data_IF_759708989722
#
_entry.id   IF_759708989722
#
_cell.length_a   1.000
_cell.length_b   1.000
_cell.length_c   1.000
_cell.angle_alpha   90.00
_cell.angle_beta   90.00
_cell.angle_gamma   90.00
#
_symmetry.space_group_name_H-M   'P 1'
#
loop_
_entity.id
_entity.type
_entity.pdbx_description
1 polymer ?
#
# COMPACT_ATOMS: atom_id res chain seq x y z
N UNK A 1 3.63 -11.21 -27.69
CA UNK A 1 4.75 -10.49 -27.67
C UNK A 1 5.32 -10.70 -25.89
N UNK A 2 5.58 -11.13 -25.33
CA UNK A 2 6.14 -11.32 -23.70
C UNK A 2 6.58 -9.72 -23.41
N UNK A 3 6.24 -9.19 -22.97
CA UNK A 3 6.88 -8.20 -21.80
C UNK A 3 6.75 -7.88 -20.42
N UNK A 4 8.23 -8.30 -19.98
CA UNK A 4 8.65 -8.31 -18.86
C UNK A 4 8.50 -7.03 -18.25
N UNK A 5 7.50 -6.47 -18.08
CA UNK A 5 7.27 -5.28 -16.93
C UNK A 5 8.62 -5.46 -15.19
N UNK A 6 9.31 -4.17 -15.38
CA UNK A 6 9.88 -4.15 -14.09
C UNK A 6 9.64 -4.38 -13.16
N UNK A 7 9.60 -5.49 -12.34
CA UNK A 7 9.44 -5.69 -11.42
C UNK A 7 9.46 -4.54 -9.95
N UNK A 8 8.32 -4.10 -9.36
CA UNK A 8 8.50 -2.74 -8.85
C UNK A 8 9.06 -2.99 -7.38
N UNK A 9 10.45 -2.06 -7.79
CA UNK A 9 11.52 -1.86 -6.93
C UNK A 9 11.38 -2.28 -5.29
N UNK A 10 10.86 -2.98 -4.79
CA UNK A 10 10.55 -2.98 -2.78
C UNK A 10 11.83 -3.42 -2.43
N UNK A 11 12.29 -1.47 -1.25
CA UNK A 11 13.14 -1.91 -0.91
C UNK A 11 12.32 -2.03 0.71
N UNK A 12 13.51 -2.68 1.67
CA UNK A 12 13.07 -2.64 3.01
C UNK A 12 13.57 -1.50 4.02
N UNK A 13 12.24 -1.04 4.53
CA UNK A 13 12.57 0.18 5.36
C UNK A 13 11.70 -0.12 6.65
N UNK A 14 12.43 0.06 8.50
CA UNK A 14 11.87 0.30 9.30
C UNK A 14 10.96 1.66 9.45
N UNK A 15 9.96 1.37 10.01
CA UNK A 15 9.38 2.48 10.66
C UNK A 15 8.82 2.23 12.15
N UNK A 16 9.11 2.76 12.99
CA UNK A 16 8.86 3.01 14.71
C UNK A 16 7.09 3.61 14.47
N UNK A 17 5.65 3.09 15.12
CA UNK A 17 4.69 2.84 15.18
C UNK A 17 4.47 2.57 16.63
N UNK A 18 3.28 3.71 17.43
CA UNK A 18 2.92 2.95 18.29
C UNK A 18 1.97 1.28 18.71
N UNK A 19 2.20 1.41 19.71
CA UNK A 19 1.63 -0.36 19.96
C UNK A 19 0.34 -0.43 19.73
N UNK A 20 -0.40 0.27 20.30
CA UNK A 20 -2.07 0.81 19.79
C UNK A 20 -2.71 0.18 17.99
N UNK A 21 -1.65 1.16 17.36
CA UNK A 21 -1.82 1.53 16.07
C UNK A 21 -1.05 -0.39 15.61
N UNK A 22 -0.59 -0.12 15.68
CA UNK A 22 0.31 -1.39 15.16
C UNK A 22 -0.81 -3.01 15.36
N UNK A 23 -1.08 -3.15 16.56
CA UNK A 23 -2.23 -4.03 17.03
C UNK A 23 -3.46 -4.09 16.03
N UNK A 24 -3.87 -2.77 15.94
CA UNK A 24 -5.24 -2.20 15.17
C UNK A 24 -4.85 -2.54 13.99
N UNK A 25 -3.51 -2.21 12.92
CA UNK A 25 -3.31 -2.55 11.86
C UNK A 25 -3.09 -3.93 11.74
N UNK A 26 -2.82 -4.97 12.80
CA UNK A 26 -2.67 -5.98 12.34
C UNK A 26 -3.75 -6.99 12.35
N UNK A 27 -5.18 -6.31 13.41
CA UNK A 27 -6.31 -7.04 13.58
C UNK A 27 -6.94 -6.86 12.01
N UNK A 28 -7.15 -5.50 11.39
CA UNK A 28 -7.39 -5.18 10.41
C UNK A 28 -7.17 -6.01 9.06
N UNK A 29 -5.44 -6.50 9.02
CA UNK A 29 -5.14 -7.13 8.17
C UNK A 29 -5.44 -8.65 8.07
N UNK A 30 -5.33 -9.07 9.29
CA UNK A 30 -5.86 -10.38 9.26
C UNK A 30 -7.28 -10.39 9.33
N UNK A 31 -8.09 -9.58 9.46
CA UNK A 31 -9.65 -9.43 8.80
C UNK A 31 -9.89 -9.49 7.61
N UNK A 32 -8.85 -9.22 6.83
CA UNK A 32 -8.51 -9.02 5.20
C UNK A 32 -8.04 -9.75 4.63
N UNK A 33 -7.82 -10.41 4.96
CA UNK A 33 -6.45 -11.57 4.73
C UNK A 33 -5.60 -11.13 4.30
N UNK A 34 -4.73 -9.97 4.19
CA UNK A 34 -3.67 -9.32 4.10
C UNK A 34 -2.84 -9.32 4.96
N UNK A 35 -1.30 -9.11 3.97
CA UNK A 35 0.07 -8.75 4.72
C UNK A 35 -0.46 -7.58 5.28
N UNK A 36 0.41 -6.92 7.14
CA UNK A 36 0.28 -5.43 7.21
C UNK A 36 1.02 -4.90 5.86
N UNK A 37 2.29 -5.17 5.70
CA UNK A 37 2.99 -4.29 4.76
C UNK A 37 2.12 -3.78 3.81
N UNK A 38 1.38 -4.62 2.89
CA UNK A 38 0.32 -4.29 2.25
C UNK A 38 -1.22 -3.14 2.62
N UNK A 39 -1.08 -3.12 3.61
CA UNK A 39 -2.11 -2.62 4.51
C UNK A 39 -1.59 -1.44 4.73
N UNK A 40 -0.38 -1.19 5.04
CA UNK A 40 0.81 0.07 5.56
C UNK A 40 0.74 0.81 4.19
N UNK A 41 0.96 -0.11 2.85
CA UNK A 41 1.34 0.24 1.40
C UNK A 41 0.00 1.49 0.90
N UNK A 42 -1.08 0.56 0.80
CA UNK A 42 -2.56 1.43 0.56
C UNK A 42 -3.15 2.06 1.37
N UNK A 43 -2.45 2.37 2.61
CA UNK A 43 -3.01 3.16 3.60
C UNK A 43 -2.26 4.54 3.20
N UNK A 44 -0.88 4.38 3.01
CA UNK A 44 0.53 5.80 2.67
C UNK A 44 -0.25 6.29 1.48
N UNK A 45 -0.79 5.13 0.62
CA UNK A 45 -1.15 5.65 -0.76
C UNK A 45 -2.59 6.53 -1.07
N UNK A 46 -3.30 6.24 -0.36
CA UNK A 46 -4.80 6.77 0.12
C UNK A 46 -4.37 8.31 0.56
N UNK A 47 -4.02 7.91 1.83
CA UNK A 47 -3.59 9.87 2.66
C UNK A 47 -2.78 10.34 1.08
N UNK A 48 -1.92 10.15 0.68
CA UNK A 48 -0.75 10.78 -0.31
C UNK A 48 -1.58 10.71 -1.01
N UNK A 49 -2.58 10.16 -2.09
CA UNK A 49 -3.45 10.80 -2.86
C UNK A 49 -4.75 11.53 -2.70
N UNK A 50 -5.25 11.24 -0.99
CA UNK A 50 -6.50 12.44 -0.73
C UNK A 50 -5.39 14.07 -0.51
N UNK A 51 -4.15 13.86 -0.19
CA UNK A 51 -3.65 15.12 0.44
C UNK A 51 -3.39 16.03 -0.89
N UNK A 52 -3.33 15.21 -2.44
CA UNK A 52 -3.45 15.77 -3.49
C UNK A 52 -4.46 16.38 -4.23
N UNK A 53 -5.56 15.66 -3.83
CA UNK A 53 -6.55 17.02 -4.03
C UNK A 53 -7.48 17.04 -5.35
N UNK A 54 -6.29 16.86 -6.44
CA UNK A 54 -6.73 16.76 -8.00
C UNK A 54 -6.22 16.29 -9.04
N UNK A 55 -6.15 14.77 -9.41
CA UNK A 55 -5.66 14.19 -10.53
C UNK A 55 -6.05 12.52 -10.77
N UNK A 56 -6.94 12.16 -11.52
CA UNK A 56 -7.05 11.32 -11.94
C UNK A 56 -6.06 10.38 -12.26
N UNK A 57 -5.49 9.30 -11.35
CA UNK A 57 -4.92 8.64 -12.12
C UNK A 57 -5.57 7.45 -11.98
N UNK A 58 -6.60 6.49 -12.87
CA UNK A 58 -6.57 5.29 -12.93
C UNK A 58 -5.30 4.82 -13.58
N UNK A 59 -4.96 4.12 -12.53
CA UNK A 59 -3.32 2.93 -13.32
C UNK A 59 -4.52 1.51 -13.61
N UNK A 60 -5.54 1.88 -14.54
CA UNK A 60 -6.08 0.93 -15.60
C UNK A 60 -4.87 0.27 -16.43
N UNK A 61 -4.45 -0.64 -16.15
CA UNK A 61 -3.51 -1.07 -16.97
C UNK A 61 -3.79 -2.69 -17.27
N UNK A 62 -4.98 -2.73 -18.18
CA UNK A 62 -5.40 -3.50 -19.16
C UNK A 62 -4.67 -3.28 -20.35
N UNK A 63 -4.14 -4.16 -20.79
CA UNK A 63 -4.29 -5.12 -22.07
C UNK A 63 -2.46 -5.82 -22.22
#
# INVERSE_FOLDING_TARGET
MFVVKKSSEMMNKTFRLPVDLLERLTEVAKSQDVSVNNLVQQCCEYALGDMAGGGKTETKQRK
#
